data_IF_172906877449
#
_entry.id   IF_172906877449
#
_cell.length_a   1.000
_cell.length_b   1.000
_cell.length_c   1.000
_cell.angle_alpha   90.00
_cell.angle_beta   90.00
_cell.angle_gamma   90.00
#
_symmetry.space_group_name_H-M   'P 1'
#
loop_
_entity.id
_entity.type
_entity.pdbx_description
1 polymer ?
#
# COMPACT_ATOMS: atom_id res chain seq x y z
N UNK A 1 6.92 -30.99 -1.95
CA UNK A 1 6.70 -29.58 -1.54
C UNK A 1 7.18 -28.66 -2.77
N UNK A 2 5.94 -27.91 -3.39
CA UNK A 2 6.67 -26.71 -4.92
C UNK A 2 7.07 -25.28 -3.67
N UNK A 3 8.61 -25.69 -4.12
CA UNK A 3 9.18 -24.26 -3.69
C UNK A 3 9.42 -23.57 -4.44
N UNK A 4 8.19 -22.63 -4.24
CA UNK A 4 7.88 -21.30 -5.50
C UNK A 4 8.98 -20.75 -4.87
N UNK A 5 9.86 -20.43 -5.47
CA UNK A 5 11.32 -19.09 -5.20
C UNK A 5 10.93 -18.05 -5.26
N UNK A 6 9.88 -17.39 -5.83
CA UNK A 6 10.08 -15.81 -5.99
C UNK A 6 8.51 -15.50 -5.70
N UNK A 7 8.99 -14.55 -4.96
CA UNK A 7 7.78 -13.34 -4.49
C UNK A 7 7.66 -11.96 -5.42
N UNK A 8 6.55 -12.29 -6.18
CA UNK A 8 6.58 -10.84 -7.04
C UNK A 8 5.97 -9.60 -6.28
N UNK A 9 5.45 -9.79 -5.07
CA UNK A 9 5.39 -8.43 -4.44
C UNK A 9 6.58 -8.10 -3.73
N UNK A 10 7.29 -8.79 -3.82
CA UNK A 10 8.91 -7.88 -3.37
C UNK A 10 8.90 -6.74 -4.86
N UNK A 11 9.26 -6.98 -5.89
CA UNK A 11 8.70 -5.81 -7.04
C UNK A 11 7.83 -4.89 -6.93
N UNK A 12 6.98 -5.19 -7.00
CA UNK A 12 5.14 -4.02 -6.12
C UNK A 12 6.12 -3.15 -5.09
N UNK A 13 6.59 -4.26 -4.42
CA UNK A 13 6.08 -3.07 -3.02
C UNK A 13 8.11 -2.26 -3.26
N UNK A 14 9.12 -2.52 -4.21
CA UNK A 14 10.04 -1.94 -4.39
C UNK A 14 9.41 -1.05 -5.17
N UNK A 15 8.94 -0.90 -6.15
CA UNK A 15 8.19 0.04 -6.76
C UNK A 15 7.77 0.86 -7.06
N UNK A 16 6.74 0.55 -5.35
CA UNK A 16 5.64 1.55 -4.72
C UNK A 16 6.75 2.37 -4.08
N UNK A 17 8.32 1.98 -2.98
CA UNK A 17 8.85 2.61 -2.43
C UNK A 17 9.70 3.65 -3.46
N UNK A 18 10.21 3.56 -4.55
CA UNK A 18 10.97 4.12 -5.64
C UNK A 18 9.73 4.76 -5.84
N UNK A 19 8.50 4.80 -6.26
CA UNK A 19 7.33 6.21 -6.37
C UNK A 19 6.99 6.91 -5.32
N UNK A 20 7.03 6.68 -4.09
CA UNK A 20 6.71 7.41 -2.72
C UNK A 20 8.03 8.35 -2.50
N UNK A 21 9.61 7.79 -3.08
CA UNK A 21 10.53 8.65 -2.45
C UNK A 21 10.58 9.96 -4.21
N UNK A 22 10.21 9.64 -4.93
CA UNK A 22 9.80 10.38 -6.52
C UNK A 22 9.06 11.57 -6.07
N UNK A 23 7.46 11.11 -5.17
CA UNK A 23 6.99 11.64 -4.79
C UNK A 23 7.01 13.13 -3.89
N UNK A 24 8.52 12.99 -3.32
CA UNK A 24 8.84 13.83 -1.95
C UNK A 24 9.80 14.48 -2.82
N UNK A 25 10.70 13.82 -3.84
CA UNK A 25 11.16 14.91 -4.69
C UNK A 25 10.56 15.85 -5.37
N UNK A 26 9.25 15.47 -6.01
CA UNK A 26 8.68 16.08 -6.76
C UNK A 26 7.97 17.36 -5.78
N UNK A 27 7.45 16.86 -4.39
CA UNK A 27 7.39 17.97 -3.88
C UNK A 27 8.25 19.30 -3.41
N UNK A 28 9.28 18.79 -3.10
CA UNK A 28 10.36 19.87 -2.67
C UNK A 28 10.86 20.66 -3.54
N UNK A 29 10.93 20.25 -5.50
CA UNK A 29 11.22 20.84 -6.26
C UNK A 29 9.79 21.70 -6.52
N UNK A 30 8.78 21.59 -6.18
CA UNK A 30 7.81 22.63 -6.64
C UNK A 30 7.90 23.58 -5.96
N UNK A 31 8.14 23.15 -4.27
CA UNK A 31 8.33 24.18 -3.53
C UNK A 31 9.71 25.21 -3.58
N UNK A 32 10.33 24.84 -4.33
CA UNK A 32 11.81 25.52 -4.67
C UNK A 32 11.53 26.00 -5.81
N UNK A 33 10.75 25.86 -7.09
CA UNK A 33 10.44 26.40 -8.17
C UNK A 33 9.30 27.59 -7.33
N UNK A 34 8.51 27.29 -6.60
CA UNK A 34 7.56 28.53 -6.22
C UNK A 34 8.17 29.65 -5.30
N UNK A 35 9.27 29.30 -4.95
CA UNK A 35 10.53 30.13 -4.11
C UNK A 35 11.14 31.22 -5.05
N UNK A 36 11.02 30.35 -6.68
CA UNK A 36 12.29 31.34 -7.03
C UNK A 36 11.52 32.01 -8.66
N UNK A 37 10.01 32.29 -8.57
CA UNK A 37 9.41 32.76 -9.19
C UNK A 37 8.26 31.94 -10.00
N UNK A 38 8.35 30.60 -10.76
CA UNK A 38 7.43 29.95 -11.19
C UNK A 38 6.72 29.13 -10.60
N UNK A 39 5.15 28.77 -11.25
CA UNK A 39 4.49 28.32 -10.33
C UNK A 39 4.29 27.12 -9.74
N UNK A 40 5.25 25.97 -10.06
CA UNK A 40 5.65 24.83 -9.62
C UNK A 40 4.13 24.17 -10.06
N UNK A 41 3.52 23.91 -10.59
CA UNK A 41 2.54 23.39 -10.88
C UNK A 41 3.08 21.90 -11.62
N UNK A 42 3.42 21.94 -12.58
CA UNK A 42 3.88 20.81 -13.77
C UNK A 42 5.01 19.66 -12.02
N UNK A 43 5.23 20.41 -11.35
CA UNK A 43 6.30 19.57 -10.37
C UNK A 43 5.26 18.86 -9.57
N UNK A 44 3.87 19.55 -8.69
CA UNK A 44 2.63 19.01 -7.78
C UNK A 44 2.19 18.31 -9.02
N UNK A 45 1.59 18.44 -10.49
CA UNK A 45 1.19 17.25 -11.10
C UNK A 45 1.98 16.11 -10.64
N UNK A 46 3.12 15.98 -11.21
CA UNK A 46 4.44 14.64 -10.86
C UNK A 46 4.05 14.00 -9.54
N UNK A 47 4.32 14.90 -8.30
CA UNK A 47 4.33 14.39 -7.28
C UNK A 47 2.77 13.75 -6.84
N UNK A 48 1.47 14.18 -7.42
CA UNK A 48 0.14 13.64 -7.36
C UNK A 48 0.43 12.07 -8.21
N UNK A 49 0.85 12.39 -10.03
CA UNK A 49 1.11 11.16 -10.30
C UNK A 49 1.77 9.82 -9.95
N UNK A 50 2.82 10.61 -8.94
CA UNK A 50 3.58 9.46 -7.88
C UNK A 50 3.03 8.91 -7.43
N UNK A 51 2.31 9.93 -6.52
CA UNK A 51 1.59 9.19 -5.19
C UNK A 51 0.53 8.20 -5.63
N UNK A 52 -0.23 7.96 -6.62
CA UNK A 52 -1.56 7.28 -7.61
C UNK A 52 -0.83 5.85 -8.06
N UNK A 53 0.63 5.75 -8.24
CA UNK A 53 1.63 4.91 -8.24
C UNK A 53 1.98 4.72 -7.95
N UNK A 54 1.90 5.05 -6.13
CA UNK A 54 2.55 4.83 -5.02
C UNK A 54 1.24 3.87 -4.20
N UNK A 55 0.09 4.08 -4.13
CA UNK A 55 -0.96 3.76 -3.85
C UNK A 55 -1.52 2.04 -4.79
N UNK A 56 -1.24 2.53 -5.71
CA UNK A 56 -1.54 1.20 -6.89
C UNK A 56 -0.57 0.17 -6.61
N UNK A 57 0.50 0.40 -6.88
CA UNK A 57 1.82 -0.90 -5.99
C UNK A 57 1.81 -1.25 -5.01
N UNK A 58 1.60 -0.27 -3.96
CA UNK A 58 1.50 -0.60 -2.49
C UNK A 58 0.53 -1.72 -1.97
N UNK A 59 -0.99 -1.09 -2.72
CA UNK A 59 -1.90 -2.17 -2.60
C UNK A 59 -1.62 -3.87 -3.64
N UNK A 60 -0.82 -3.81 -4.41
CA UNK A 60 -0.82 -4.81 -5.52
C UNK A 60 0.49 -5.70 -4.51
N UNK A 61 1.00 -5.06 -3.79
CA UNK A 61 2.48 -5.22 -3.23
C UNK A 61 1.62 -6.50 -1.70
N UNK A 62 0.95 -5.78 -1.14
CA UNK A 62 0.03 -6.12 -0.04
C UNK A 62 -0.84 -7.81 -0.13
N UNK A 63 -1.69 -6.90 -1.43
CA UNK A 63 -2.10 -8.51 -2.13
C UNK A 63 -1.42 -9.79 -2.50
N UNK A 64 -0.48 -9.47 -3.55
CA UNK A 64 0.26 -10.15 -3.88
C UNK A 64 1.04 -10.86 -2.80
N UNK A 65 1.52 -10.32 -1.88
CA UNK A 65 2.25 -11.17 -0.80
C UNK A 65 1.50 -12.04 0.39
N UNK A 66 0.27 -11.47 0.65
CA UNK A 66 -0.93 -12.16 1.36
C UNK A 66 -0.87 -13.22 0.41
N UNK A 67 -1.36 -13.47 -1.22
CA UNK A 67 -1.45 -14.77 -1.51
C UNK A 67 -0.06 -15.80 -1.23
N UNK A 68 1.03 -14.89 -1.18
CA UNK A 68 2.08 -15.47 -1.16
C UNK A 68 2.02 -16.28 -0.16
N UNK A 69 1.70 -15.77 0.66
CA UNK A 69 1.80 -16.40 2.36
C UNK A 69 0.96 -18.03 1.99
N UNK A 70 -0.36 -17.63 1.94
CA UNK A 70 -1.49 -18.84 1.55
C UNK A 70 -0.71 -20.16 0.84
N UNK A 71 0.20 -19.52 -0.47
CA UNK A 71 0.49 -20.52 -1.36
C UNK A 71 1.88 -21.39 -0.52
N UNK A 72 2.37 -20.86 0.35
CA UNK A 72 3.75 -21.63 1.06
C UNK A 72 2.93 -22.29 2.15
N UNK A 73 2.08 -21.48 3.05
CA UNK A 73 1.56 -22.49 4.11
C UNK A 73 0.43 -23.94 2.69
N UNK A 74 0.11 -23.69 1.64
CA UNK A 74 -0.11 -25.05 1.00
C UNK A 74 -1.83 -25.00 1.73
N UNK A 75 -2.49 -23.63 1.84
CA UNK A 75 -3.82 -23.31 1.61
C UNK A 75 -4.56 -22.38 0.53
N UNK A 76 -5.61 -22.67 0.38
CA UNK A 76 -6.29 -22.42 -0.92
C UNK A 76 -6.38 -20.48 -0.28
N UNK A 77 -6.54 -19.77 -0.87
CA UNK A 77 -6.69 -18.74 -0.31
C UNK A 77 -8.48 -18.31 -0.42
N UNK A 78 -9.10 -17.92 -0.01
CA UNK A 78 -10.87 -17.81 0.01
C UNK A 78 -11.19 -16.28 0.09
N UNK A 79 -12.44 -15.49 -0.48
CA UNK A 79 -12.73 -14.11 -0.49
C UNK A 79 -12.18 -13.07 -0.96
N UNK A 80 -12.34 -12.13 -0.46
CA UNK A 80 -11.92 -10.92 -0.75
C UNK A 80 -10.25 -10.75 -0.36
N UNK A 81 -9.64 -9.71 -1.26
CA UNK A 81 -7.77 -9.44 -0.47
C UNK A 81 -7.09 -9.34 1.02
N UNK A 82 -8.86 -8.25 1.50
CA UNK A 82 -8.79 -8.34 3.10
C UNK A 82 -9.32 -9.38 3.80
N UNK A 83 -10.45 -10.22 3.45
CA UNK A 83 -10.71 -11.41 3.76
C UNK A 83 -9.89 -12.83 4.33
N UNK A 84 -8.44 -12.38 3.05
CA UNK A 84 -7.28 -13.43 2.90
C UNK A 84 -6.25 -12.77 4.08
N UNK A 85 -6.38 -11.19 4.24
CA UNK A 85 -5.32 -10.84 5.37
C UNK A 85 -5.95 -11.12 6.94
N UNK A 86 -7.15 -11.46 7.27
CA UNK A 86 -8.09 -11.45 8.20
C UNK A 86 -8.19 -13.54 8.00
N UNK A 87 -8.07 -13.92 7.20
CA UNK A 87 -7.58 -15.51 7.20
C UNK A 87 -6.07 -15.80 7.58
N UNK A 88 -5.48 -15.07 7.74
CA UNK A 88 -3.76 -15.35 7.60
C UNK A 88 -3.63 -16.21 9.06
N UNK A 89 -4.63 -16.22 10.26
CA UNK A 89 -4.42 -17.63 10.92
C UNK A 89 -4.30 -18.95 10.44
N UNK A 90 -5.18 -19.13 9.49
CA UNK A 90 -5.50 -20.67 9.07
C UNK A 90 -3.77 -20.80 8.29
N UNK A 91 -2.87 -19.87 7.61
CA UNK A 91 -1.71 -20.39 7.31
C UNK A 91 -0.99 -20.12 7.90
N UNK A 92 -1.47 -19.84 9.21
CA UNK A 92 -0.04 -19.60 10.41
C UNK A 92 -0.41 -21.26 10.98
N UNK A 93 -1.71 -21.65 11.21
CA UNK A 93 -1.73 -22.97 11.88
C UNK A 93 -1.63 -23.85 10.69
N UNK A 94 -1.54 -23.83 9.54
CA UNK A 94 -1.03 -24.89 8.65
C UNK A 94 0.63 -24.69 8.62
N UNK A 95 1.17 -23.88 9.00
CA UNK A 95 2.98 -23.52 9.38
C UNK A 95 2.84 -23.95 10.99
N UNK A 96 2.17 -24.52 11.44
CA UNK A 96 2.42 -24.74 12.62
C UNK A 96 3.10 -24.03 13.92
N UNK A 97 2.66 -22.63 13.84
CA UNK A 97 2.80 -21.77 14.33
C UNK A 97 1.24 -20.77 14.97
N UNK A 98 1.39 -19.96 15.92
CA UNK A 98 0.10 -19.77 16.74
C UNK A 98 -1.33 -19.11 15.76
N UNK A 99 -2.45 -19.22 16.01
CA UNK A 99 -3.32 -19.12 15.12
C UNK A 99 -4.58 -18.78 15.72
N UNK A 100 -4.27 -17.89 17.38
CA UNK A 100 -5.20 -17.76 18.07
C UNK A 100 -5.32 -15.82 18.05
N UNK A 101 -5.23 -14.89 16.76
CA UNK A 101 -5.08 -14.01 16.00
C UNK A 101 -6.31 -13.39 15.62
N UNK A 102 -6.44 -12.46 15.07
CA UNK A 102 -6.96 -11.26 14.14
C UNK A 102 -6.49 -10.71 13.22
N UNK A 103 -7.18 -10.23 12.17
CA UNK A 103 -6.88 -8.89 11.55
C UNK A 103 -6.64 -7.88 12.66
N UNK A 104 -6.24 -6.96 12.60
CA UNK A 104 -5.79 -5.43 13.55
C UNK A 104 -7.00 -4.58 12.71
N UNK A 105 -7.70 -3.94 13.59
CA UNK A 105 -8.67 -2.97 13.33
C UNK A 105 -7.91 -2.13 11.93
N UNK A 106 -6.54 -1.14 12.33
CA UNK A 106 -6.07 -0.85 11.93
C UNK A 106 -5.48 -0.99 10.40
N UNK A 107 -5.24 -2.15 10.67
CA UNK A 107 -4.97 -2.97 9.14
C UNK A 107 -6.33 -3.19 8.15
N UNK A 108 -6.96 -3.78 8.90
CA UNK A 108 -8.15 -3.54 8.21
C UNK A 108 -9.03 -2.21 7.44
N UNK A 109 -9.03 -1.09 8.40
CA UNK A 109 -9.76 0.17 8.19
C UNK A 109 -8.14 0.81 6.71
N UNK A 110 -7.20 0.18 7.18
CA UNK A 110 -5.78 0.63 5.99
C UNK A 110 -6.20 0.24 4.86
N UNK A 111 -6.69 -1.23 4.77
CA UNK A 111 -7.07 -1.84 3.60
C UNK A 111 -7.99 -1.43 2.71
N UNK A 112 -9.52 -1.29 3.82
CA UNK A 112 -10.37 -0.75 3.21
C UNK A 112 -10.34 0.94 2.29
N UNK A 113 -9.22 1.41 3.18
CA UNK A 113 -9.21 3.06 2.35
C UNK A 113 -8.43 2.52 1.09
N UNK A 114 -7.47 1.87 0.98
CA UNK A 114 -6.60 1.68 -0.21
C UNK A 114 -7.46 0.98 -1.35
N UNK A 115 -8.66 0.29 -1.20
CA UNK A 115 -9.44 -0.66 -1.95
C UNK A 115 -10.02 0.75 -2.34
N UNK A 116 -10.66 1.55 -1.26
CA UNK A 116 -11.54 2.42 -1.74
C UNK A 116 -11.03 3.97 -2.90
N UNK A 117 -9.69 4.14 -3.01
CA UNK A 117 -8.69 4.76 -3.45
C UNK A 117 -8.74 4.08 -4.82
N UNK A 118 -8.70 2.64 -4.89
CA UNK A 118 -8.20 1.82 -6.53
C UNK A 118 -9.96 2.12 -6.76
N UNK A 119 -10.70 1.87 -6.14
CA UNK A 119 -11.74 2.22 -6.95
C UNK A 119 -12.44 3.35 -8.01
N UNK A 120 -12.18 4.43 -6.69
CA UNK A 120 -12.30 6.24 -7.06
C UNK A 120 -11.02 6.20 -7.81
N UNK A 121 -10.11 5.78 -8.28
CA UNK A 121 -9.01 6.02 -9.68
C UNK A 121 -9.48 5.03 -10.81
N UNK A 122 -10.35 4.05 -10.56
CA UNK A 122 -10.68 3.36 -11.76
C UNK A 122 -11.99 3.50 -12.36
N UNK A 123 -12.80 4.16 -11.78
CA UNK A 123 -14.22 4.45 -12.00
C UNK A 123 -14.98 5.54 -11.97
N UNK A 124 -14.23 6.65 -10.91
CA UNK A 124 -14.37 7.64 -10.85
C UNK A 124 -15.80 8.81 -10.67
N UNK A 125 -16.83 6.88 -10.50
CA UNK A 125 -18.39 8.04 -10.42
C UNK A 125 -18.57 8.16 -8.73
N UNK A 126 -19.81 8.75 -8.31
CA UNK A 126 -20.10 9.02 -6.93
C UNK A 126 -20.07 8.07 -6.36
N UNK A 127 -20.69 7.01 -6.11
CA UNK A 127 -20.21 5.67 -5.39
C UNK A 127 -19.17 5.35 -4.92
N UNK A 128 -18.32 5.23 -5.69
CA UNK A 128 -16.64 5.52 -5.50
C UNK A 128 -15.88 6.55 -4.42
N UNK A 129 -16.49 7.99 -5.29
CA UNK A 129 -16.28 9.13 -4.17
C UNK A 129 -16.75 9.05 -2.89
N UNK A 130 -18.14 8.62 -3.06
CA UNK A 130 -18.70 8.37 -1.37
C UNK A 130 -17.86 7.24 -0.79
N UNK A 131 -17.27 6.49 -1.09
CA UNK A 131 -17.00 5.19 -0.65
C UNK A 131 -15.64 5.52 0.06
N UNK A 132 -14.55 6.73 -0.98
CA UNK A 132 -13.31 7.15 -0.59
C UNK A 132 -13.61 8.34 0.69
N UNK A 133 -14.60 8.92 0.36
CA UNK A 133 -14.66 10.37 1.63
C UNK A 133 -15.05 9.46 2.65
N UNK A 134 -16.05 8.18 2.89
CA UNK A 134 -15.90 7.49 4.33
C UNK A 134 -15.16 6.43 4.57
N UNK A 135 -14.20 6.17 3.84
CA UNK A 135 -13.05 5.60 4.61
C UNK A 135 -11.83 6.62 4.76
N UNK A 136 -11.77 7.94 4.34
CA UNK A 136 -10.77 9.26 4.39
C UNK A 136 -11.73 9.65 6.17
N UNK A 137 -12.73 9.88 6.54
CA UNK A 137 -13.44 10.72 7.00
C UNK A 137 -12.78 9.73 8.48
N UNK A 138 -13.21 8.24 8.17
CA UNK A 138 -12.97 7.11 9.51
C UNK A 138 -11.64 7.27 10.20
N UNK A 139 -10.20 8.07 9.40
CA UNK A 139 -8.91 8.38 9.73
C UNK A 139 -9.42 9.66 10.63
N UNK A 140 -10.37 10.31 10.53
CA UNK A 140 -10.15 11.66 11.29
C UNK A 140 -9.88 12.80 10.53
N UNK A 141 -9.86 12.35 8.78
CA UNK A 141 -9.47 13.94 8.32
C UNK A 141 -11.02 14.59 7.50
N UNK A 142 -10.76 15.65 7.91
CA UNK A 142 -11.80 16.49 7.43
C UNK A 142 -11.18 17.81 6.23
N UNK A 143 -10.01 17.57 5.35
CA UNK A 143 -9.53 18.29 4.52
C UNK A 143 -10.50 19.41 3.43
N UNK A 144 -10.93 20.40 3.46
CA UNK A 144 -11.47 21.48 2.74
C UNK A 144 -10.66 20.60 1.09
N UNK A 145 -11.42 20.27 0.23
CA UNK A 145 -10.51 20.08 -0.62
C UNK A 145 -11.22 18.98 -1.96
N UNK A 146 -10.60 18.71 -3.06
CA UNK A 146 -11.17 17.83 -3.60
C UNK A 146 -10.34 16.11 -3.43
N UNK A 147 -10.91 15.36 -3.71
CA UNK A 147 -10.36 13.93 -2.92
C UNK A 147 -9.02 13.90 -3.47
N UNK A 148 -8.62 14.45 -4.97
CA UNK A 148 -7.07 13.96 -5.50
C UNK A 148 -6.44 14.74 -4.57
N UNK A 149 -6.35 16.11 -3.80
CA UNK A 149 -5.73 16.90 -3.17
C UNK A 149 -5.33 16.54 -1.84
N UNK A 150 -5.71 15.08 -1.57
CA UNK A 150 -5.66 14.41 -0.37
C UNK A 150 -3.95 13.25 -1.04
N UNK A 151 -3.30 13.32 -2.34
CA UNK A 151 -2.77 12.58 -3.25
C UNK A 151 -1.12 13.59 -2.79
N UNK A 152 -0.90 13.73 -1.34
CA UNK A 152 0.44 14.07 -1.15
C UNK A 152 1.56 13.48 -1.10
N UNK A 153 2.71 13.94 -0.93
CA UNK A 153 4.08 13.27 -0.49
C UNK A 153 4.07 12.30 0.66
N UNK A 154 3.34 13.05 1.46
CA UNK A 154 3.36 12.23 2.75
C UNK A 154 2.23 11.11 2.75
N UNK A 155 1.19 11.80 1.96
CA UNK A 155 0.28 10.66 1.84
C UNK A 155 0.82 9.09 1.38
N UNK A 156 1.61 9.26 0.35
CA UNK A 156 2.48 8.18 -0.55
C UNK A 156 3.58 7.80 0.65
N UNK A 157 4.23 8.23 1.95
CA UNK A 157 5.06 8.23 2.92
C UNK A 157 4.62 7.35 3.71
N UNK A 158 2.92 7.71 4.42
CA UNK A 158 2.10 6.95 5.19
C UNK A 158 1.38 5.56 4.51
N UNK A 159 0.99 5.59 3.03
CA UNK A 159 0.73 4.13 2.49
C UNK A 159 1.80 3.29 2.55
N UNK A 160 3.58 3.65 2.45
CA UNK A 160 4.54 2.87 2.39
C UNK A 160 4.51 2.16 4.11
N UNK A 161 4.90 3.25 5.20
CA UNK A 161 4.87 2.78 6.49
C UNK A 161 3.63 2.20 6.46
N UNK A 162 2.20 2.37 6.24
CA UNK A 162 1.51 0.94 6.62
C UNK A 162 1.49 -0.22 6.28
N UNK A 163 1.58 -0.27 4.59
CA UNK A 163 2.01 -1.27 3.98
C UNK A 163 3.25 -2.45 4.48
N UNK A 164 4.06 -1.49 4.80
CA UNK A 164 5.54 -2.46 5.72
C UNK A 164 4.90 -2.76 7.24
N UNK A 165 4.14 -2.35 8.05
CA UNK A 165 3.90 -2.89 8.88
C UNK A 165 2.76 -3.76 8.85
N UNK A 166 1.99 -3.82 7.87
CA UNK A 166 1.07 -4.57 7.68
C UNK A 166 1.82 -6.21 7.23
N UNK A 167 2.74 -6.20 6.83
CA UNK A 167 3.22 -7.34 6.02
C UNK A 167 4.57 -7.73 7.23
N UNK A 168 5.06 -6.79 7.71
CA UNK A 168 6.38 -7.34 8.90
C UNK A 168 5.22 -7.92 10.12
N UNK A 169 3.78 -7.81 10.44
CA UNK A 169 2.98 -8.01 11.47
C UNK A 169 2.63 -9.40 10.61
N UNK A 170 2.46 -9.64 9.51
CA UNK A 170 2.51 -10.98 8.83
C UNK A 170 3.39 -12.04 8.80
N UNK A 171 4.62 -11.63 8.65
CA UNK A 171 5.81 -12.09 8.46
C UNK A 171 5.81 -12.49 10.41
N UNK A 172 5.66 -11.91 11.06
CA UNK A 172 5.63 -12.30 12.37
C UNK A 172 4.57 -13.71 13.17
N UNK A 173 3.52 -13.25 12.34
CA UNK A 173 2.42 -14.10 12.70
C UNK A 173 2.70 -15.34 11.76
N UNK A 174 3.41 -15.86 10.59
CA UNK A 174 3.48 -16.72 9.62
C UNK A 174 4.49 -17.02 9.45
N UNK A 175 5.87 -16.72 10.03
CA UNK A 175 7.27 -16.68 9.36
C UNK A 175 7.41 -16.86 7.97
N UNK A 176 6.80 -16.25 7.46
CA UNK A 176 7.32 -15.94 5.84
C UNK A 176 7.80 -14.38 6.14
N UNK A 177 8.64 -14.41 5.07
CA UNK A 177 9.40 -13.21 5.13
C UNK A 177 8.65 -12.15 4.14
N UNK A 178 8.31 -11.11 4.74
CA UNK A 178 7.89 -9.76 4.10
C UNK A 178 8.62 -9.24 2.75
N UNK A 179 8.17 -8.50 2.29
CA UNK A 179 8.32 -7.70 0.85
C UNK A 179 9.76 -7.04 1.28
N UNK A 180 9.55 -6.09 2.18
CA UNK A 180 10.54 -5.11 3.24
C UNK A 180 11.84 -5.52 3.56
N UNK A 181 11.72 -6.52 3.51
CA UNK A 181 12.90 -7.97 4.30
C UNK A 181 13.77 -8.98 3.05
N UNK A 182 13.70 -8.81 1.85
CA UNK A 182 13.50 -9.87 1.22
C UNK A 182 14.18 -8.55 -0.04
N UNK A 183 15.18 -7.91 -0.20
CA UNK A 183 15.57 -7.17 -0.96
C UNK A 183 14.95 -6.31 -1.76
N UNK A 184 13.78 -5.69 -1.10
CA UNK A 184 13.37 -4.40 -1.71
C UNK A 184 14.13 -2.87 -1.70
N UNK A 185 15.42 -3.22 -1.99
CA UNK A 185 16.24 -2.19 -2.41
C UNK A 185 15.65 -0.80 -3.08
N UNK A 186 15.72 0.40 -3.09
CA UNK A 186 15.62 1.08 -4.11
C UNK A 186 17.64 2.11 -4.47
N UNK A 187 17.36 2.30 -5.48
CA UNK A 187 18.48 2.70 -6.17
C UNK A 187 17.81 4.49 -5.83
N UNK A 188 18.74 5.87 -5.51
CA UNK A 188 19.16 6.99 -5.54
C UNK A 188 18.46 7.14 -7.12
N UNK A 189 18.77 6.30 -8.39
CA UNK A 189 18.46 6.96 -9.53
C UNK A 189 17.00 6.68 -10.03
N UNK A 190 16.47 5.39 -9.04
CA UNK A 190 14.87 4.85 -9.48
C UNK A 190 14.17 6.11 -8.73
N UNK A 191 14.51 6.80 -8.34
CA UNK A 191 13.65 8.15 -7.05
C UNK A 191 13.81 9.48 -8.02
#
# INVERSE_FOLDING_TARGET
>A
MATHGYNGSQVLFRQAKARALAAQRFAKEAEQKQAVGPSGTERRQRERDAVIATVVLAQGAAEGYVNWVFLQAGVTATGTWIDRWAGLRNAAAKLGRESQFGLEKEHRNFFNELDAWRNFLLHGDERSRESLRKAIAARGSTQPGGEVDLLTAAYASTVMAKVEAACRWAQEKTGIPAPATQGAWVSPDEC
#
